data_IF_513385395089
#
_entry.id   IF_513385395089
#
_cell.length_a   1.000
_cell.length_b   1.000
_cell.length_c   1.000
_cell.angle_alpha   90.00
_cell.angle_beta   90.00
_cell.angle_gamma   90.00
#
_symmetry.space_group_name_H-M   'P 1'
#
loop_
_entity.id
_entity.type
_entity.pdbx_description
1 polymer ?
#
# COMPACT_ATOMS: atom_id res chain seq x y z
N UNK A 1 -19.71 -55.37 -9.66
CA UNK A 1 -18.75 -54.80 -10.19
C UNK A 1 -20.02 -54.44 -11.25
N UNK A 2 -19.29 -52.45 -11.34
CA UNK A 2 -18.38 -52.05 -10.71
C UNK A 2 -18.89 -50.55 -10.01
N UNK A 3 -18.30 -49.98 -8.82
CA UNK A 3 -18.20 -48.66 -8.64
C UNK A 3 -16.95 -48.30 -9.18
N UNK A 4 -17.12 -47.48 -9.72
CA UNK A 4 -16.02 -46.46 -10.12
C UNK A 4 -16.77 -45.02 -11.07
N UNK A 5 -16.53 -44.26 -11.01
CA UNK A 5 -16.67 -42.83 -12.19
C UNK A 5 -17.84 -42.06 -11.66
N UNK A 6 -17.73 -41.32 -10.78
CA UNK A 6 -17.92 -39.41 -10.39
C UNK A 6 -17.27 -38.46 -9.14
N UNK A 7 -15.88 -39.04 -9.08
CA UNK A 7 -14.88 -38.67 -8.25
C UNK A 7 -13.64 -37.83 -8.80
N UNK A 8 -14.31 -36.94 -9.66
CA UNK A 8 -13.27 -36.41 -10.94
C UNK A 8 -14.67 -35.02 -11.30
N UNK A 9 -15.13 -34.14 -10.74
CA UNK A 9 -15.81 -32.84 -11.14
C UNK A 9 -15.42 -31.97 -10.21
N UNK A 10 -14.54 -32.00 -9.06
CA UNK A 10 -14.07 -30.81 -7.88
C UNK A 10 -12.72 -30.39 -7.93
N UNK A 11 -11.84 -30.65 -8.72
CA UNK A 11 -10.66 -30.08 -9.09
C UNK A 11 -10.27 -29.48 -10.20
N UNK A 12 -11.20 -28.75 -10.84
CA UNK A 12 -11.00 -28.06 -12.21
C UNK A 12 -11.09 -26.63 -11.48
N UNK A 13 -11.62 -26.03 -10.97
CA UNK A 13 -12.41 -24.21 -10.56
C UNK A 13 -11.15 -23.77 -9.98
N UNK A 14 -9.96 -24.36 -9.18
CA UNK A 14 -8.85 -23.13 -8.47
C UNK A 14 -7.77 -22.69 -9.17
N UNK A 15 -7.60 -22.69 -10.40
CA UNK A 15 -6.34 -22.51 -10.71
C UNK A 15 -5.99 -21.23 -11.49
N UNK A 16 -6.80 -20.17 -11.72
CA UNK A 16 -7.29 -19.00 -11.89
C UNK A 16 -7.25 -17.88 -10.83
N UNK A 17 -7.13 -17.76 -9.63
CA UNK A 17 -6.69 -16.24 -8.64
C UNK A 17 -5.62 -16.82 -7.71
N UNK A 18 -4.76 -17.66 -8.18
CA UNK A 18 -3.12 -17.29 -7.40
C UNK A 18 -3.05 -16.54 -7.95
N UNK A 19 -2.85 -14.73 -7.12
CA UNK A 19 -1.86 -14.40 -7.70
C UNK A 19 -0.01 -14.52 -7.19
N UNK A 20 0.63 -13.68 -8.24
CA UNK A 20 1.74 -15.20 -8.28
C UNK A 20 2.60 -14.94 -6.81
N UNK A 21 3.12 -15.59 -6.01
CA UNK A 21 4.03 -15.23 -5.09
C UNK A 21 5.55 -14.51 -5.66
N UNK A 22 5.58 -14.27 -6.35
CA UNK A 22 6.53 -13.46 -7.58
C UNK A 22 5.97 -11.61 -7.04
N UNK A 23 4.73 -11.48 -7.75
CA UNK A 23 4.10 -10.43 -7.13
C UNK A 23 4.16 -10.05 -5.46
N UNK A 24 3.35 -10.57 -4.97
CA UNK A 24 3.77 -10.51 -3.77
C UNK A 24 4.91 -10.10 -3.21
N UNK A 25 6.48 -10.62 -3.77
CA UNK A 25 7.48 -11.24 -3.24
C UNK A 25 8.06 -9.64 -3.70
N UNK A 26 7.30 -9.12 -5.12
CA UNK A 26 7.97 -7.72 -5.07
C UNK A 26 7.52 -6.39 -4.73
N UNK A 27 6.27 -6.76 -4.22
CA UNK A 27 5.48 -5.64 -3.36
C UNK A 27 6.32 -6.06 -2.02
N UNK A 28 6.44 -6.74 -1.47
CA UNK A 28 7.01 -6.64 -0.52
C UNK A 28 8.45 -5.95 -0.38
N UNK A 29 9.57 -6.18 -1.65
CA UNK A 29 10.83 -5.18 -1.43
C UNK A 29 10.51 -4.26 -2.29
N UNK A 30 9.77 -4.17 -2.68
CA UNK A 30 9.20 -2.52 -2.85
C UNK A 30 8.70 -1.41 -1.88
N UNK A 31 7.96 -2.25 -1.19
CA UNK A 31 7.27 -1.75 0.47
C UNK A 31 8.38 -1.28 1.64
N UNK A 32 9.53 -2.56 1.23
CA UNK A 32 10.62 -2.42 2.79
C UNK A 32 11.29 -1.46 2.14
N UNK A 33 11.65 -1.29 0.41
CA UNK A 33 12.31 0.26 0.36
C UNK A 33 12.20 1.52 1.05
N UNK A 34 10.87 1.50 0.13
CA UNK A 34 10.09 2.54 0.18
C UNK A 34 9.91 3.06 1.92
N UNK A 35 9.62 2.02 2.69
CA UNK A 35 9.82 1.99 4.56
C UNK A 35 10.73 2.65 4.77
N UNK A 36 12.31 2.24 4.09
CA UNK A 36 13.65 2.43 4.36
C UNK A 36 13.70 4.11 4.00
N UNK A 37 13.62 4.52 2.75
CA UNK A 37 13.75 5.66 2.48
C UNK A 37 12.67 6.63 3.41
N UNK A 38 11.70 6.67 3.50
CA UNK A 38 10.54 6.98 4.62
C UNK A 38 11.41 7.19 5.53
N UNK A 39 11.99 6.32 6.60
CA UNK A 39 12.72 6.23 7.58
C UNK A 39 14.08 7.01 7.92
N UNK A 40 15.03 6.69 6.77
CA UNK A 40 15.76 7.88 6.56
C UNK A 40 15.54 9.16 6.35
N UNK A 41 14.70 9.63 5.78
CA UNK A 41 14.27 11.24 5.51
C UNK A 41 13.85 11.52 6.96
N UNK A 42 12.82 10.64 7.48
CA UNK A 42 12.15 10.96 8.98
C UNK A 42 13.38 11.61 10.38
N UNK A 43 14.74 10.65 10.03
CA UNK A 43 15.66 10.20 10.97
C UNK A 43 16.23 11.27 11.33
N UNK A 44 16.26 12.89 10.28
CA UNK A 44 17.00 13.78 10.43
C UNK A 44 16.81 14.71 10.96
N UNK A 45 18.01 15.78 11.56
CA UNK A 45 17.60 16.76 12.66
C UNK A 45 16.83 18.10 11.85
N UNK A 46 17.55 17.87 10.51
CA UNK A 46 17.17 19.09 9.32
C UNK A 46 15.95 18.30 8.21
N UNK A 47 14.75 19.43 8.00
CA UNK A 47 13.78 19.44 7.38
C UNK A 47 14.53 18.67 6.07
N UNK A 48 14.21 17.05 5.72
CA UNK A 48 14.92 16.92 4.09
C UNK A 48 14.24 17.52 2.74
N UNK A 49 14.93 17.35 1.64
CA UNK A 49 14.33 18.31 0.79
C UNK A 49 13.05 17.98 0.37
N UNK A 50 12.22 19.03 0.20
CA UNK A 50 10.83 18.24 -0.40
C UNK A 50 10.72 17.50 -1.55
N UNK A 51 11.24 17.27 -2.64
CA UNK A 51 11.23 16.95 -3.85
C UNK A 51 11.63 15.15 -3.27
N UNK A 52 12.43 15.33 -1.98
CA UNK A 52 12.57 14.00 -1.54
C UNK A 52 11.81 13.15 -0.93
N UNK A 53 11.22 13.65 -0.05
CA UNK A 53 9.83 13.78 0.91
C UNK A 53 8.60 13.15 -0.04
N UNK A 54 8.16 13.78 -1.51
CA UNK A 54 7.59 13.59 -2.40
C UNK A 54 7.74 12.74 -3.29
N UNK A 55 8.93 12.06 -3.60
CA UNK A 55 8.96 10.89 -4.32
C UNK A 55 8.95 9.80 -3.31
N UNK A 56 9.18 9.49 -1.77
CA UNK A 56 8.88 8.32 -0.96
C UNK A 56 7.41 8.33 -1.37
N UNK A 57 6.61 9.30 -1.42
CA UNK A 57 5.18 9.65 -1.16
C UNK A 57 4.67 8.51 -2.65
N UNK A 58 5.55 9.29 -3.66
CA UNK A 58 4.88 8.40 -5.09
C UNK A 58 5.35 6.91 -5.16
N UNK A 59 6.51 6.49 -4.36
CA UNK A 59 7.13 5.24 -4.55
C UNK A 59 6.00 4.26 -3.45
N UNK A 60 5.22 4.94 -2.56
CA UNK A 60 4.20 3.91 -1.66
C UNK A 60 2.99 4.07 -2.72
N UNK A 61 2.42 4.93 -3.73
CA UNK A 61 1.06 5.15 -4.57
C UNK A 61 1.73 4.05 -5.59
N UNK A 62 2.84 4.11 -6.21
CA UNK A 62 2.86 3.01 -7.10
C UNK A 62 3.33 1.38 -6.85
N UNK A 63 3.29 1.17 -5.33
CA UNK A 63 2.89 -0.06 -5.17
C UNK A 63 1.94 -0.34 -5.38
N UNK A 64 0.82 0.37 -4.84
CA UNK A 64 -0.59 0.54 -4.87
C UNK A 64 -1.01 0.36 -6.31
N UNK A 65 -0.84 0.82 -7.37
CA UNK A 65 -0.93 0.87 -8.83
C UNK A 65 -0.09 -0.41 -9.50
N UNK A 66 0.36 -0.66 -8.69
CA UNK A 66 1.21 -1.84 -9.73
C UNK A 66 0.90 -3.45 -9.26
N UNK A 67 0.73 -3.36 -7.44
CA UNK A 67 0.38 -4.78 -6.72
C UNK A 67 -0.76 -4.10 -5.86
N UNK A 68 -2.08 -4.36 -6.33
CA UNK A 68 -3.30 -3.81 -5.74
C UNK A 68 -3.77 -4.76 -4.98
N UNK A 69 -3.46 -6.06 -5.19
CA UNK A 69 -4.22 -6.90 -4.47
C UNK A 69 -2.67 -7.86 -3.56
N UNK A 70 -2.09 -6.92 -3.05
CA UNK A 70 -0.87 -7.53 -2.17
C UNK A 70 -1.15 -6.98 -0.99
N UNK A 71 -0.77 -7.48 -0.19
CA UNK A 71 -0.56 -7.49 1.94
C UNK A 71 -0.39 -6.58 1.91
N UNK A 72 0.53 -5.69 1.04
CA UNK A 72 1.37 -4.31 1.23
C UNK A 72 0.87 -3.19 0.64
N UNK A 73 -0.58 -3.19 -0.24
CA UNK A 73 -1.17 -2.35 -0.94
C UNK A 73 -1.70 -1.07 0.08
N UNK A 74 -2.78 -1.92 1.28
CA UNK A 74 -2.91 -0.98 2.58
C UNK A 74 -1.84 -0.06 3.23
N UNK A 75 -1.02 -0.88 3.70
CA UNK A 75 0.43 -0.68 4.60
C UNK A 75 0.75 0.84 3.61
N UNK A 76 0.89 0.54 2.26
CA UNK A 76 1.50 1.59 1.41
C UNK A 76 0.75 2.52 1.42
N UNK A 77 -0.68 2.75 1.01
CA UNK A 77 -1.48 3.74 1.44
C UNK A 77 -1.49 4.18 2.46
N UNK A 78 -1.30 3.91 3.63
CA UNK A 78 -1.36 4.47 5.41
C UNK A 78 -0.07 5.22 5.06
N UNK A 79 1.26 4.33 4.92
CA UNK A 79 2.53 5.26 5.12
C UNK A 79 2.73 6.10 4.37
N UNK A 80 2.25 6.65 3.16
CA UNK A 80 2.26 7.13 2.19
C UNK A 80 1.45 8.63 2.28
N UNK A 81 0.50 8.35 2.78
CA UNK A 81 -0.35 9.09 3.84
C UNK A 81 0.34 10.18 5.26
N UNK A 82 0.63 9.25 5.99
CA UNK A 82 1.26 9.80 6.64
C UNK A 82 2.43 10.61 6.64
N UNK A 83 3.21 10.26 5.49
CA UNK A 83 4.35 10.84 5.14
C UNK A 83 3.84 12.16 4.63
N UNK A 84 3.29 11.95 4.00
CA UNK A 84 2.25 13.40 2.76
C UNK A 84 2.02 14.06 3.90
N UNK A 85 0.97 13.91 4.59
CA UNK A 85 0.59 14.55 5.95
C UNK A 85 1.60 15.46 6.59
N UNK A 86 2.39 14.84 7.04
CA UNK A 86 3.66 15.20 7.65
C UNK A 86 4.75 16.21 6.92
N UNK A 87 4.70 16.04 5.41
CA UNK A 87 5.37 16.88 4.77
C UNK A 87 4.33 18.20 4.53
N UNK A 88 3.25 18.25 4.44
CA UNK A 88 2.52 19.21 4.69
C UNK A 88 2.56 20.13 5.90
N UNK A 89 2.22 19.83 6.72
CA UNK A 89 3.16 20.04 8.31
C UNK A 89 4.45 20.92 8.18
N UNK A 90 5.25 20.48 7.43
CA UNK A 90 6.49 21.36 7.05
C UNK A 90 6.52 21.80 6.79
N UNK A 91 6.01 21.44 5.68
CA UNK A 91 6.12 23.35 4.18
C UNK A 91 4.71 23.53 3.93
N UNK A 92 3.86 23.36 4.34
CA UNK A 92 2.53 23.82 4.10
C UNK A 92 2.09 24.07 3.46
N UNK A 93 2.42 23.51 1.87
CA UNK A 93 1.73 23.35 0.71
C UNK A 93 0.55 22.12 0.86
N UNK A 94 -0.26 22.67 0.37
CA UNK A 94 -1.81 22.19 0.16
C UNK A 94 -1.51 20.71 -0.36
N UNK A 95 -0.71 20.73 -1.80
CA UNK A 95 -0.75 19.38 -2.62
C UNK A 95 -0.32 18.03 -1.52
N UNK A 96 0.24 18.68 -0.58
CA UNK A 96 1.07 17.64 0.33
C UNK A 96 -0.10 17.09 1.02
N UNK A 97 -0.83 17.80 1.77
CA UNK A 97 -1.88 17.85 2.25
C UNK A 97 -2.32 16.81 1.71
N UNK A 98 -3.58 17.41 0.57
CA UNK A 98 -3.86 16.90 -0.86
C UNK A 98 -4.32 15.49 -1.02
N UNK A 99 -2.64 15.24 -1.21
CA UNK A 99 -2.45 13.75 -1.69
C UNK A 99 -2.21 12.72 -0.17
N UNK A 100 -2.63 13.56 1.40
CA UNK A 100 -2.40 12.32 2.24
C UNK A 100 -3.86 12.13 2.30
N UNK A 101 -4.85 13.51 2.45
CA UNK A 101 -6.12 12.89 2.33
C UNK A 101 -6.40 11.61 0.95
N UNK A 102 -6.59 12.17 -0.07
CA UNK A 102 -6.64 10.91 -1.03
C UNK A 102 -5.89 9.93 -1.02
N UNK A 103 -5.01 9.62 -0.38
CA UNK A 103 -4.86 8.26 -0.21
C UNK A 103 -5.02 7.54 1.14
N UNK A 104 -5.89 8.32 1.60
CA UNK A 104 -6.35 7.35 2.76
C UNK A 104 -7.87 6.94 2.59
N UNK A 105 -8.20 7.97 1.84
CA UNK A 105 -9.77 7.58 1.51
C UNK A 105 -10.12 6.82 0.28
N UNK A 106 -8.87 6.44 -0.10
CA UNK A 106 -8.43 5.27 -1.51
C UNK A 106 -8.49 3.99 -1.19
N UNK A 107 -7.64 4.13 0.64
CA UNK A 107 -7.23 2.71 1.56
C UNK A 107 -8.53 2.65 2.14
N UNK A 108 -9.38 3.24 2.73
CA UNK A 108 -10.78 2.54 3.17
C UNK A 108 -11.51 2.73 2.26
N UNK A 109 -11.51 3.26 0.73
CA UNK A 109 -12.78 2.67 -0.27
C UNK A 109 -12.25 1.27 -0.91
N UNK A 110 -10.58 1.02 -1.19
CA UNK A 110 -10.65 -0.05 -2.11
C UNK A 110 -10.34 -0.91 -0.46
N UNK A 111 -9.57 -0.71 0.31
CA UNK A 111 -9.57 -1.93 1.46
C UNK A 111 -10.13 -2.28 2.80
N UNK A 112 -11.16 -2.05 2.28
CA UNK A 112 -12.19 -2.37 3.23
C UNK A 112 -12.23 -2.97 4.91
N UNK A 113 -11.68 -4.38 4.67
CA UNK A 113 -10.94 -5.02 5.60
C UNK A 113 -9.77 -5.13 6.44
N UNK A 114 -8.84 -3.69 5.71
CA UNK A 114 -7.34 -3.40 6.68
C UNK A 114 -8.45 -3.38 8.05
N UNK A 115 -7.03 -3.34 8.73
CA UNK A 115 -7.09 -3.34 10.09
C UNK A 115 -6.82 -1.73 10.31
N UNK A 116 -5.97 -1.24 9.21
CA UNK A 116 -5.61 0.16 9.38
C UNK A 116 -6.76 1.14 9.37
N UNK A 117 -8.36 0.45 8.59
CA UNK A 117 -8.81 1.98 8.12
C UNK A 117 -9.71 2.68 9.04
N UNK A 118 -9.76 2.17 10.68
CA UNK A 118 -10.17 2.61 11.88
C UNK A 118 -9.13 4.17 11.46
N UNK A 119 -7.97 3.84 11.69
CA UNK A 119 -7.21 5.08 12.04
C UNK A 119 -6.74 5.49 11.16
N UNK A 120 -7.12 5.50 9.64
CA UNK A 120 -7.05 6.10 8.45
C UNK A 120 -8.65 7.18 8.93
N UNK A 121 -9.38 6.70 9.48
CA UNK A 121 -10.92 7.60 9.51
C UNK A 121 -10.43 8.85 10.19
N UNK A 122 -10.08 8.27 11.38
CA UNK A 122 -9.51 9.32 12.42
C UNK A 122 -8.36 10.53 11.93
N UNK A 123 -7.91 10.44 10.73
CA UNK A 123 -6.74 11.51 9.98
C UNK A 123 -7.67 12.23 9.04
N UNK A 124 -8.91 11.70 8.85
CA UNK A 124 -10.08 12.56 7.97
C UNK A 124 -10.27 13.79 8.67
#
# INVERSE_FOLDING_TARGET
MPIRRVAIALIFAALMAAPSQVAAQSAKTRYERALARDKSLTKTRRAPPLSQLRAAVRAYEQIVRRYPTSGYADNALYNGALLALETYRHYQDAVDRDAGIEMLEWMIDEYPHSSLKADARKRL
#
